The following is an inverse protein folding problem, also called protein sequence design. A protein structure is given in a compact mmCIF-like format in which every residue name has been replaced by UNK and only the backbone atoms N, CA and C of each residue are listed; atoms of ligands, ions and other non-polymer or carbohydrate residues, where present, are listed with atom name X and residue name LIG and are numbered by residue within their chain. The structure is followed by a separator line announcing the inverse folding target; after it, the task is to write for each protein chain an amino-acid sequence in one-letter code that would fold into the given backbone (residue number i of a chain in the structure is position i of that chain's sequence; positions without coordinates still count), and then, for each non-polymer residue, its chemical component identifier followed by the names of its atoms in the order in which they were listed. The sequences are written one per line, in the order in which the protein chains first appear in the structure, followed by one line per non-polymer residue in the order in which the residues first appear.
data_IF_249523665637
#
_entry.id   IF_249523665637
#
_cell.length_a   1.000
_cell.length_b   1.000
_cell.length_c   1.000
_cell.angle_alpha   90.00
_cell.angle_beta   90.00
_cell.angle_gamma   90.00
#
_symmetry.space_group_name_H-M   'P 1'
#
loop_
_entity.id
_entity.type
_entity.pdbx_description
1 polymer ?
#
# COMPACT_ATOMS: atom_id res chain seq x y z
N UNK A 1 -34.07 -10.43 -32.16
CA UNK A 1 -33.34 -9.07 -31.82
C UNK A 1 -32.33 -8.75 -32.57
N UNK A 2 -32.38 -7.18 -33.13
CA UNK A 2 -31.12 -6.79 -33.91
C UNK A 2 -29.70 -6.46 -33.16
N UNK A 3 -28.58 -6.19 -33.70
CA UNK A 3 -27.29 -5.64 -33.06
C UNK A 3 -27.17 -4.76 -32.49
N UNK A 4 -28.21 -4.09 -32.75
CA UNK A 4 -28.34 -2.16 -31.55
C UNK A 4 -29.14 -3.39 -30.46
N UNK A 5 -29.95 -3.65 -30.37
CA UNK A 5 -31.09 -4.04 -29.63
C UNK A 5 -30.30 -5.04 -28.15
N UNK A 6 -29.19 -5.94 -28.89
CA UNK A 6 -28.59 -6.79 -28.23
C UNK A 6 -27.37 -5.92 -27.48
N UNK A 7 -26.88 -4.98 -28.06
CA UNK A 7 -25.96 -4.15 -27.41
C UNK A 7 -26.12 -3.52 -26.35
N UNK A 8 -27.36 -3.00 -26.21
CA UNK A 8 -28.29 -1.82 -25.45
C UNK A 8 -28.40 -2.86 -24.26
N UNK A 9 -29.06 -4.66 -24.58
CA UNK A 9 -29.40 -5.72 -23.15
C UNK A 9 -28.34 -6.03 -22.98
N UNK A 10 -26.80 -6.01 -23.13
CA UNK A 10 -25.76 -6.50 -22.61
C UNK A 10 -24.61 -5.31 -22.34
N UNK A 11 -25.06 -4.18 -22.59
CA UNK A 11 -24.35 -2.59 -22.06
C UNK A 11 -23.15 -2.78 -23.01
N UNK A 12 -23.05 -3.60 -24.12
CA UNK A 12 -21.24 -3.24 -25.48
C UNK A 12 -21.78 -2.55 -26.54
N UNK A 13 -21.02 -2.46 -27.03
CA UNK A 13 -20.72 -1.68 -28.00
C UNK A 13 -21.09 -2.43 -29.81
N UNK A 14 -21.84 -1.86 -30.59
CA UNK A 14 -22.10 -2.78 -31.88
C UNK A 14 -20.91 -3.15 -32.44
N UNK A 15 -19.77 -2.87 -32.35
CA UNK A 15 -18.35 -3.08 -32.66
C UNK A 15 -17.78 -4.33 -32.06
N UNK A 16 -18.17 -4.21 -30.73
CA UNK A 16 -18.06 -5.67 -29.70
C UNK A 16 -18.70 -6.75 -30.35
N UNK A 17 -19.82 -6.54 -30.87
CA UNK A 17 -20.80 -7.43 -30.89
C UNK A 17 -20.56 -8.35 -32.64
N UNK A 18 -20.19 -6.89 -33.50
CA UNK A 18 -19.26 -7.20 -34.55
C UNK A 18 -17.74 -8.49 -34.56
N UNK A 19 -17.32 -7.47 -33.46
CA UNK A 19 -16.01 -8.59 -32.99
C UNK A 19 -16.24 -10.31 -32.85
N UNK A 20 -17.58 -10.59 -31.95
CA UNK A 20 -17.68 -11.26 -31.43
C UNK A 20 -18.43 -12.25 -32.25
N UNK A 21 -19.40 -11.85 -33.51
CA UNK A 21 -19.74 -12.44 -33.98
C UNK A 21 -18.45 -12.65 -35.64
N UNK A 22 -17.25 -11.68 -35.98
CA UNK A 22 -16.06 -12.64 -36.74
C UNK A 22 -15.10 -13.23 -35.98
N UNK A 23 -15.62 -13.42 -34.84
CA UNK A 23 -14.88 -14.89 -33.89
C UNK A 23 -15.77 -16.02 -33.99
N UNK A 24 -16.91 -15.75 -34.32
CA UNK A 24 -17.77 -17.02 -34.29
C UNK A 24 -18.48 -17.52 -33.21
N UNK A 25 -18.64 -16.40 -32.21
CA UNK A 25 -18.77 -16.93 -30.57
C UNK A 25 -20.17 -16.54 -30.66
N UNK A 26 -20.72 -15.53 -31.07
CA UNK A 26 -22.54 -14.79 -31.18
C UNK A 26 -22.73 -14.71 -32.87
N UNK A 27 -23.42 -16.19 -33.10
CA UNK A 27 -23.57 -16.45 -34.43
C UNK A 27 -25.27 -15.57 -34.84
N UNK A 28 -25.66 -14.85 -35.84
CA UNK A 28 -27.21 -14.14 -36.39
C UNK A 28 -27.49 -15.40 -37.13
N UNK A 29 -28.66 -15.68 -36.54
CA UNK A 29 -29.40 -16.01 -38.13
C UNK A 29 -29.84 -15.18 -38.97
N UNK A 30 -29.78 -15.47 -40.34
CA UNK A 30 -29.95 -14.74 -41.54
C UNK A 30 -31.70 -14.52 -41.72
N UNK A 31 -32.39 -13.78 -41.73
CA UNK A 31 -33.77 -13.83 -42.23
C UNK A 31 -33.89 -13.83 -44.07
N UNK A 32 -35.05 -13.86 -44.53
CA UNK A 32 -35.54 -14.37 -45.75
C UNK A 32 -35.47 -13.04 -46.82
N UNK A 33 -35.53 -11.76 -45.50
CA UNK A 33 -35.66 -10.13 -45.90
C UNK A 33 -33.78 -9.61 -45.97
N UNK A 34 -32.91 -10.69 -45.80
CA UNK A 34 -31.27 -9.82 -45.22
C UNK A 34 -31.14 -9.57 -44.42
N UNK A 35 -32.05 -9.25 -43.21
CA UNK A 35 -31.67 -8.88 -41.95
C UNK A 35 -31.24 -9.88 -41.00
N UNK A 36 -30.32 -9.35 -40.18
CA UNK A 36 -29.12 -10.37 -39.28
C UNK A 36 -30.35 -10.44 -37.94
N UNK A 37 -30.37 -11.28 -37.38
CA UNK A 37 -31.45 -11.72 -36.34
C UNK A 37 -30.69 -12.74 -35.06
N UNK A 38 -30.75 -12.03 -34.07
CA UNK A 38 -30.01 -12.98 -32.72
C UNK A 38 -31.11 -13.12 -31.98
N UNK A 39 -30.59 -14.80 -31.47
CA UNK A 39 -31.88 -15.02 -30.63
C UNK A 39 -31.37 -14.90 -29.05
N UNK A 40 -32.27 -15.10 -28.50
CA UNK A 40 -32.28 -14.99 -26.51
C UNK A 40 -31.24 -14.96 -26.50
N UNK A 41 -30.61 -16.34 -26.26
CA UNK A 41 -29.35 -17.17 -25.50
C UNK A 41 -27.91 -16.16 -26.18
N UNK A 42 -28.38 -15.20 -27.22
CA UNK A 42 -26.79 -14.20 -27.23
C UNK A 42 -27.03 -13.24 -26.04
N UNK A 43 -27.73 -13.13 -25.60
CA UNK A 43 -27.55 -12.31 -24.40
C UNK A 43 -26.82 -12.87 -23.17
N UNK A 44 -27.10 -14.05 -22.84
CA UNK A 44 -26.05 -14.94 -21.84
C UNK A 44 -24.83 -15.09 -22.22
N UNK A 45 -24.25 -15.40 -23.81
CA UNK A 45 -23.21 -15.65 -24.50
C UNK A 45 -22.71 -14.46 -24.80
N UNK A 46 -22.90 -13.24 -24.77
CA UNK A 46 -22.05 -11.89 -24.65
C UNK A 46 -21.39 -11.31 -22.87
N UNK A 47 -23.06 -11.74 -22.39
CA UNK A 47 -22.23 -11.56 -20.91
C UNK A 47 -21.67 -12.30 -20.25
N UNK A 48 -21.34 -13.75 -20.33
CA UNK A 48 -20.20 -14.90 -20.84
C UNK A 48 -18.94 -14.04 -20.81
N UNK A 49 -18.87 -13.62 -22.06
CA UNK A 49 -17.46 -13.40 -23.01
C UNK A 49 -17.11 -12.26 -21.80
N UNK A 50 -17.82 -11.22 -21.77
CA UNK A 50 -17.33 -9.77 -21.12
C UNK A 50 -16.96 -10.04 -19.30
N UNK A 51 -17.67 -10.97 -19.01
CA UNK A 51 -17.22 -11.48 -17.16
C UNK A 51 -15.71 -11.75 -17.46
N UNK A 52 -15.86 -13.18 -18.49
CA UNK A 52 -14.34 -13.75 -18.86
C UNK A 52 -12.85 -12.88 -19.62
N UNK A 53 -13.73 -11.52 -20.02
CA UNK A 53 -12.27 -10.40 -20.72
C UNK A 53 -12.29 -9.63 -19.24
N UNK A 54 -12.87 -9.62 -18.74
CA UNK A 54 -12.39 -9.19 -17.07
C UNK A 54 -11.70 -9.61 -15.86
N UNK A 55 -11.65 -10.36 -16.50
CA UNK A 55 -10.46 -11.73 -15.95
C UNK A 55 -9.21 -11.92 -16.74
N UNK A 56 -9.50 -11.45 -17.44
CA UNK A 56 -8.27 -10.97 -18.30
C UNK A 56 -7.41 -12.10 -19.64
N UNK A 57 -8.79 -12.78 -19.92
CA UNK A 57 -8.98 -13.82 -21.07
C UNK A 57 -9.51 -12.84 -22.39
N UNK A 58 -8.77 -13.44 -23.66
CA UNK A 58 -8.89 -13.47 -24.96
C UNK A 58 -10.51 -13.28 -25.03
N UNK A 59 -10.98 -13.25 -26.46
CA UNK A 59 -12.34 -13.82 -26.64
C UNK A 59 -12.09 -14.75 -27.28
N UNK A 60 -10.85 -14.94 -28.23
CA UNK A 60 -10.39 -16.64 -28.67
C UNK A 60 -10.84 -17.65 -27.25
N UNK A 61 -10.19 -17.06 -26.06
CA UNK A 61 -9.86 -18.06 -25.35
C UNK A 61 -11.73 -18.32 -24.79
N UNK A 62 -12.37 -17.20 -24.85
CA UNK A 62 -13.81 -17.55 -24.17
C UNK A 62 -14.49 -19.12 -25.15
N UNK A 63 -14.06 -19.19 -25.89
CA UNK A 63 -14.94 -20.46 -27.15
C UNK A 63 -15.33 -21.10 -26.12
N UNK A 64 -14.48 -21.98 -25.09
CA UNK A 64 -14.97 -23.53 -24.77
C UNK A 64 -16.52 -23.09 -23.98
N UNK A 65 -16.08 -21.82 -22.86
CA UNK A 65 -17.28 -21.40 -21.88
C UNK A 65 -18.45 -21.16 -22.83
N UNK A 66 -18.68 -20.47 -24.18
CA UNK A 66 -19.25 -19.82 -25.09
C UNK A 66 -19.95 -21.31 -25.75
N UNK A 67 -19.42 -21.98 -26.41
CA UNK A 67 -19.40 -23.75 -26.63
C UNK A 67 -20.58 -24.29 -25.98
N UNK A 68 -20.21 -24.36 -24.77
CA UNK A 68 -20.81 -25.06 -23.14
C UNK A 68 -22.02 -24.45 -23.00
N UNK A 69 -22.46 -22.89 -23.16
CA UNK A 69 -23.77 -22.23 -22.97
C UNK A 69 -24.78 -23.10 -23.74
N UNK A 70 -23.88 -22.37 -25.17
CA UNK A 70 -24.59 -22.85 -26.68
C UNK A 70 -25.15 -24.65 -26.84
N UNK A 71 -24.42 -25.59 -26.32
CA UNK A 71 -24.82 -26.43 -26.42
C UNK A 71 -25.49 -27.24 -25.27
N UNK A 72 -26.58 -26.22 -24.24
CA UNK A 72 -27.50 -26.25 -22.90
C UNK A 72 -26.90 -27.63 -22.09
N UNK A 73 -25.42 -27.54 -21.59
CA UNK A 73 -24.76 -28.04 -21.00
C UNK A 73 -25.18 -27.32 -19.59
N UNK A 74 -26.04 -27.84 -18.49
CA UNK A 74 -26.21 -27.34 -17.21
C UNK A 74 -24.74 -26.46 -16.67
N UNK A 75 -25.05 -25.92 -15.47
CA UNK A 75 -23.79 -24.25 -15.68
C UNK A 75 -23.08 -25.02 -14.38
N UNK A 76 -23.00 -27.02 -13.84
CA UNK A 76 -22.40 -27.69 -13.18
C UNK A 76 -21.19 -28.46 -13.65
N UNK A 77 -21.07 -28.53 -15.20
CA UNK A 77 -20.06 -29.34 -15.57
C UNK A 77 -18.97 -28.45 -16.66
N UNK A 78 -18.42 -27.66 -15.66
CA UNK A 78 -17.18 -26.81 -16.33
C UNK A 78 -15.83 -28.24 -17.47
N UNK A 79 -16.47 -27.97 -18.41
CA UNK A 79 -15.59 -28.54 -19.22
C UNK A 79 -14.38 -28.66 -19.02
N UNK A 80 -13.85 -29.14 -19.37
CA UNK A 80 -12.00 -29.61 -19.15
C UNK A 80 -11.57 -28.78 -19.63
N UNK A 81 -11.77 -28.26 -21.15
CA UNK A 81 -11.08 -27.29 -21.86
C UNK A 81 -11.35 -25.88 -21.18
N UNK A 82 -12.64 -25.49 -20.54
CA UNK A 82 -12.62 -24.54 -19.87
C UNK A 82 -11.48 -24.12 -18.84
N UNK A 83 -11.74 -25.12 -17.85
CA UNK A 83 -10.50 -25.47 -16.51
C UNK A 83 -9.26 -25.13 -17.20
N UNK A 84 -8.72 -25.78 -18.65
CA UNK A 84 -7.12 -25.58 -18.74
C UNK A 84 -7.36 -24.10 -19.04
N UNK A 85 -8.11 -23.41 -19.80
CA UNK A 85 -7.95 -22.11 -20.09
C UNK A 85 -7.49 -21.26 -18.84
N UNK A 86 -8.79 -21.62 -17.53
CA UNK A 86 -8.41 -20.67 -16.56
C UNK A 86 -6.95 -20.82 -15.62
N UNK A 87 -6.44 -22.20 -15.90
CA UNK A 87 -4.90 -22.51 -15.03
C UNK A 87 -3.97 -21.42 -15.99
N UNK A 88 -3.71 -21.79 -17.36
CA UNK A 88 -3.19 -20.89 -18.38
C UNK A 88 -2.90 -19.27 -17.96
N UNK A 89 -4.70 -19.34 -17.71
CA UNK A 89 -4.96 -17.18 -17.98
C UNK A 89 -3.94 -17.04 -16.05
N UNK A 90 -4.08 -17.70 -15.25
CA UNK A 90 -4.08 -18.04 -14.12
C UNK A 90 -2.04 -17.64 -14.36
N UNK A 91 -1.64 -18.70 -14.64
CA UNK A 91 0.06 -18.61 -15.14
C UNK A 91 0.46 -17.58 -15.55
N UNK A 92 -0.36 -16.82 -16.11
CA UNK A 92 0.05 -15.84 -17.07
C UNK A 92 0.38 -14.30 -16.35
N UNK A 93 -1.16 -14.34 -15.44
CA UNK A 93 -1.25 -13.19 -14.99
C UNK A 93 0.10 -13.18 -13.67
N UNK A 94 0.49 -14.79 -12.87
CA UNK A 94 1.62 -14.74 -12.15
C UNK A 94 3.17 -14.15 -12.81
N UNK A 95 3.31 -14.79 -14.27
CA UNK A 95 4.52 -13.97 -15.05
C UNK A 95 4.25 -12.72 -15.01
N UNK A 96 3.66 -12.03 -15.68
CA UNK A 96 2.84 -10.56 -15.77
C UNK A 96 3.26 -9.89 -14.04
N UNK A 97 2.64 -10.29 -13.30
CA UNK A 97 3.10 -9.77 -12.32
C UNK A 97 4.29 -10.31 -11.66
N UNK A 98 4.60 -11.32 -11.45
CA UNK A 98 6.49 -11.52 -11.44
C UNK A 98 7.45 -10.26 -11.92
N UNK A 99 6.87 -10.16 -13.79
CA UNK A 99 7.92 -9.12 -14.55
C UNK A 99 7.53 -7.64 -13.82
N UNK A 100 6.29 -7.20 -13.68
CA UNK A 100 6.21 -6.21 -12.52
C UNK A 100 6.57 -5.99 -11.24
N UNK A 101 6.43 -6.97 -10.46
CA UNK A 101 6.96 -6.78 -9.69
C UNK A 101 8.88 -6.13 -9.27
N UNK A 102 9.52 -7.56 -10.20
CA UNK A 102 10.77 -6.91 -10.76
C UNK A 102 11.48 -5.94 -11.21
N UNK A 103 10.46 -5.32 -12.03
CA UNK A 103 10.82 -3.60 -12.26
C UNK A 103 10.43 -3.15 -11.21
N UNK A 104 9.32 -2.88 -10.54
CA UNK A 104 8.99 -2.10 -9.17
C UNK A 104 10.37 -2.23 -8.48
N UNK A 105 10.97 -3.36 -8.34
CA UNK A 105 12.09 -3.46 -7.20
C UNK A 105 13.41 -2.98 -7.86
N UNK A 106 13.42 -3.00 -9.06
CA UNK A 106 14.54 -2.43 -9.70
C UNK A 106 14.85 -1.00 -10.21
N UNK A 107 13.94 -0.25 -9.31
CA UNK A 107 13.33 1.15 -9.63
C UNK A 107 13.54 1.43 -7.88
N UNK A 108 13.16 0.68 -7.17
CA UNK A 108 13.37 0.58 -5.75
C UNK A 108 14.95 0.85 -5.50
N UNK A 109 15.72 -0.39 -5.99
CA UNK A 109 17.15 -0.19 -5.29
C UNK A 109 17.43 1.08 -6.34
N UNK A 110 17.32 1.73 -7.35
CA UNK A 110 17.83 2.98 -8.12
C UNK A 110 17.27 4.39 -7.12
N UNK A 111 16.41 4.39 -6.80
CA UNK A 111 16.02 4.87 -5.74
C UNK A 111 16.54 5.17 -4.24
N UNK A 112 17.34 3.66 -3.98
CA UNK A 112 17.35 3.83 -2.75
C UNK A 112 18.99 4.54 -3.19
N UNK A 113 19.77 3.54 -4.47
CA UNK A 113 21.11 4.16 -4.89
C UNK A 113 21.34 5.20 -4.62
N UNK A 114 20.12 5.96 -5.27
CA UNK A 114 20.01 7.94 -5.65
C UNK A 114 20.52 8.72 -3.93
N UNK A 115 19.46 7.63 -3.00
CA UNK A 115 20.05 7.99 -1.69
C UNK A 115 20.50 7.47 -0.80
N UNK A 116 21.12 7.06 -1.39
CA UNK A 116 22.58 6.42 -0.72
C UNK A 116 24.30 6.83 -0.66
N UNK A 117 24.08 7.72 -1.94
CA UNK A 117 25.02 8.34 -1.69
C UNK A 117 25.77 9.19 -0.39
N UNK A 118 25.85 8.22 1.07
CA UNK A 118 26.15 8.84 1.87
C UNK A 118 27.37 8.51 2.24
N UNK A 119 27.74 9.66 2.97
CA UNK A 119 28.60 9.53 4.29
C UNK A 119 28.07 9.35 5.39
N UNK A 120 28.68 8.65 6.28
CA UNK A 120 28.06 8.41 7.49
C UNK A 120 27.77 9.70 8.78
N UNK A 121 26.70 10.36 9.12
CA UNK A 121 26.71 10.86 10.08
C UNK A 121 26.97 11.13 11.22
N UNK A 122 28.05 11.35 11.98
CA UNK A 122 28.47 11.18 13.00
C UNK A 122 27.71 10.69 14.08
N UNK A 123 27.53 9.91 14.78
CA UNK A 123 26.38 10.06 15.92
C UNK A 123 26.84 11.03 16.92
N UNK A 124 25.49 11.91 16.88
CA UNK A 124 25.84 13.01 17.63
C UNK A 124 24.96 12.43 19.52
N UNK A 125 25.57 12.78 20.30
CA UNK A 125 25.21 12.49 21.81
C UNK A 125 23.77 13.27 21.58
N UNK A 126 23.05 12.31 21.29
CA UNK A 126 21.43 12.96 21.39
C UNK A 126 21.01 13.84 21.99
N UNK A 127 20.24 14.82 22.20
CA UNK A 127 19.51 15.80 23.31
C UNK A 127 18.24 14.96 23.95
N UNK A 128 18.12 15.28 25.03
CA UNK A 128 16.86 14.79 25.77
C UNK A 128 16.07 14.90 24.82
N UNK A 129 14.86 13.74 24.41
CA UNK A 129 13.74 13.79 23.33
C UNK A 129 12.55 14.35 24.52
N UNK A 130 12.77 15.22 25.68
CA UNK A 130 11.79 16.02 26.63
C UNK A 130 12.02 17.02 25.97
N UNK A 131 13.25 17.73 25.86
CA UNK A 131 13.29 18.86 25.57
C UNK A 131 12.80 19.21 24.06
N UNK A 132 12.73 19.00 23.31
CA UNK A 132 12.12 19.13 22.15
C UNK A 132 10.88 18.88 21.94
N UNK A 133 9.84 19.28 23.26
CA UNK A 133 8.81 19.68 23.24
C UNK A 133 8.58 21.43 23.53
N UNK A 134 7.94 21.81 22.44
CA UNK A 134 7.55 23.26 21.89
C UNK A 134 8.36 23.85 20.93
N UNK A 135 9.55 22.54 20.26
CA UNK A 135 9.94 22.94 18.80
C UNK A 135 9.20 22.86 17.77
N UNK A 136 9.50 23.34 16.87
CA UNK A 136 8.84 22.87 15.32
C UNK A 136 9.84 22.80 14.38
N UNK A 137 8.87 21.62 13.93
CA UNK A 137 8.88 20.73 12.83
C UNK A 137 10.04 21.64 11.86
N UNK A 138 11.48 20.69 11.67
CA UNK A 138 11.93 21.39 10.57
C UNK A 138 11.81 21.16 9.18
N UNK A 139 11.71 22.20 8.03
CA UNK A 139 11.00 21.82 6.81
C UNK A 139 11.77 21.30 5.99
N UNK A 140 11.71 19.21 6.15
CA UNK A 140 12.28 19.06 5.46
C UNK A 140 11.17 18.10 4.76
N UNK A 141 11.40 17.67 3.78
CA UNK A 141 10.35 16.96 2.54
C UNK A 141 10.99 15.75 2.38
N UNK A 142 10.15 15.10 2.52
CA UNK A 142 10.07 13.33 2.14
C UNK A 142 9.45 13.23 1.03
N UNK A 143 9.45 12.06 0.25
CA UNK A 143 8.20 10.83 0.00
C UNK A 143 7.73 9.65 0.27
N UNK A 144 6.48 9.98 0.72
CA UNK A 144 5.71 8.38 1.75
C UNK A 144 6.46 7.09 1.00
N UNK A 145 5.78 6.31 1.34
CA UNK A 145 5.91 4.90 1.46
C UNK A 145 4.67 4.80 -0.21
N UNK A 146 3.33 6.16 0.06
CA UNK A 146 2.26 5.94 -0.66
C UNK A 146 2.15 6.70 -2.06
N UNK A 147 3.64 7.20 -1.84
CA UNK A 147 4.49 8.03 -3.32
C UNK A 147 3.79 9.65 -2.94
N UNK A 148 2.98 10.16 -2.18
CA UNK A 148 2.65 11.45 -1.78
C UNK A 148 3.70 12.24 -1.41
N UNK A 149 4.15 13.90 -1.37
CA UNK A 149 5.29 14.22 -0.59
C UNK A 149 4.43 14.67 0.96
N UNK A 150 6.00 14.86 1.88
CA UNK A 150 5.09 14.77 2.96
C UNK A 150 6.57 16.22 3.16
N UNK A 151 5.93 16.90 3.91
CA UNK A 151 6.46 18.15 4.08
C UNK A 151 6.33 18.07 5.78
N UNK A 152 7.34 17.62 6.88
CA UNK A 152 7.59 17.97 8.19
C UNK A 152 7.24 19.53 8.61
N UNK A 153 7.29 20.14 8.67
CA UNK A 153 7.49 22.10 8.35
C UNK A 153 5.69 22.12 8.52
N UNK A 154 5.36 21.10 7.81
CA UNK A 154 3.71 21.60 6.84
C UNK A 154 2.63 20.04 6.70
N UNK A 155 2.66 19.53 8.11
CA UNK A 155 2.13 18.69 8.03
C UNK A 155 0.23 18.98 8.00
N UNK A 156 0.02 20.16 8.16
CA UNK A 156 -1.24 20.55 8.32
C UNK A 156 -1.95 20.62 9.59
N UNK A 157 -3.05 21.07 9.20
CA UNK A 157 -4.07 21.10 10.55
C UNK A 157 -3.93 19.52 11.28
N UNK A 158 -3.95 19.96 12.90
CA UNK A 158 -4.69 18.47 13.52
C UNK A 158 -3.22 17.71 14.24
N UNK A 159 -3.37 16.96 15.03
CA UNK A 159 -2.33 15.89 15.57
C UNK A 159 -1.98 15.02 14.75
N UNK A 160 -0.36 15.19 14.03
CA UNK A 160 0.26 14.28 13.98
C UNK A 160 1.11 13.12 14.80
N UNK A 161 1.15 11.74 14.25
CA UNK A 161 1.91 11.10 15.42
C UNK A 161 3.28 10.69 14.57
N UNK A 162 3.94 10.20 14.82
CA UNK A 162 5.57 10.38 13.90
C UNK A 162 6.13 9.22 15.10
N UNK A 163 5.65 7.93 14.53
CA UNK A 163 6.27 7.15 15.32
C UNK A 163 7.92 6.54 14.78
N UNK A 164 8.91 6.69 15.25
CA UNK A 164 10.25 6.49 15.13
C UNK A 164 11.18 5.02 15.31
N UNK A 165 11.24 4.32 14.62
CA UNK A 165 11.63 3.30 14.58
C UNK A 165 12.99 2.97 14.31
N UNK A 166 13.95 2.06 14.60
CA UNK A 166 15.69 1.84 14.33
C UNK A 166 15.33 0.65 13.34
N UNK A 167 14.81 -0.03 13.17
CA UNK A 167 14.84 -1.41 11.70
C UNK A 167 13.49 -2.33 12.16
N UNK A 168 12.89 -2.48 10.58
CA UNK A 168 12.44 -3.62 10.53
C UNK A 168 13.02 -5.14 9.77
N UNK A 169 12.53 -6.13 9.72
CA UNK A 169 12.90 -7.03 9.14
C UNK A 169 12.46 -7.16 7.69
N UNK A 170 12.62 -7.89 7.00
CA UNK A 170 12.35 -8.61 5.63
C UNK A 170 12.36 -10.12 5.61
N UNK A 171 11.20 -10.06 5.53
CA UNK A 171 11.10 -12.11 5.56
C UNK A 171 12.37 -12.78 4.56
N UNK A 172 12.98 -14.00 4.75
CA UNK A 172 13.96 -14.45 4.28
C UNK A 172 15.29 -13.63 3.97
N UNK A 173 15.55 -12.19 4.81
CA UNK A 173 16.26 -11.71 4.33
C UNK A 173 17.12 -11.36 5.78
N UNK A 174 18.23 -11.96 6.25
CA UNK A 174 19.16 -11.88 7.67
C UNK A 174 18.89 -10.23 7.86
N UNK A 175 18.92 -10.13 9.68
CA UNK A 175 19.23 -8.61 10.07
C UNK A 175 20.80 -8.20 9.57
N UNK A 176 20.83 -7.08 9.62
CA UNK A 176 22.44 -6.35 9.59
C UNK A 176 23.22 -7.56 10.86
N UNK A 177 24.01 -8.03 10.98
CA UNK A 177 25.17 -8.51 12.30
C UNK A 177 25.22 -6.76 12.83
N UNK A 178 25.32 -7.20 14.13
CA UNK A 178 25.21 -6.29 15.56
C UNK A 178 23.69 -5.54 15.81
N UNK A 179 22.69 -6.15 14.99
CA UNK A 179 21.23 -5.81 15.79
C UNK A 179 21.14 -6.58 16.73
N UNK A 180 21.50 -7.38 17.41
CA UNK A 180 21.41 -8.18 19.10
C UNK A 180 21.68 -7.17 19.77
N UNK A 181 23.04 -6.41 19.32
CA UNK A 181 23.71 -5.10 20.09
C UNK A 181 22.87 -3.93 20.86
N UNK A 182 21.69 -3.18 19.73
CA UNK A 182 21.18 -2.54 19.72
C UNK A 182 19.73 -2.66 20.75
N UNK A 183 19.56 -2.26 22.09
CA UNK A 183 18.48 -2.44 23.07
C UNK A 183 17.75 -1.15 22.77
N UNK A 184 16.84 -2.20 22.17
CA UNK A 184 14.94 -1.59 21.92
C UNK A 184 15.22 -1.82 20.10
N UNK A 185 15.87 -2.31 19.23
CA UNK A 185 15.52 -2.44 17.94
C UNK A 185 15.00 -3.66 17.25
N UNK A 186 14.24 -5.16 18.49
CA UNK A 186 13.62 -5.99 18.19
C UNK A 186 12.55 -5.05 18.72
N UNK A 187 11.30 -5.49 17.73
CA UNK A 187 9.75 -4.95 17.89
C UNK A 187 9.64 -3.99 16.80
N UNK A 188 10.11 -3.59 16.11
CA UNK A 188 9.92 -2.44 14.92
C UNK A 188 8.66 -3.04 14.02
N UNK A 189 9.16 -4.12 13.86
CA UNK A 189 7.71 -4.78 12.89
C UNK A 189 6.80 -5.04 13.60
N UNK A 190 6.40 -5.11 14.86
CA UNK A 190 5.55 -5.63 15.56
C UNK A 190 5.04 -4.37 16.12
N UNK A 191 5.55 -3.19 16.33
CA UNK A 191 4.95 -1.86 16.62
C UNK A 191 4.36 -1.24 15.29
N UNK A 192 4.78 -1.53 14.04
CA UNK A 192 3.95 -0.91 12.67
C UNK A 192 2.52 -1.90 12.68
N UNK A 193 2.92 -2.81 12.90
CA UNK A 193 1.44 -3.72 12.56
C UNK A 193 0.73 -3.42 13.83
N UNK A 194 1.01 -3.25 15.51
CA UNK A 194 0.19 -2.54 16.28
C UNK A 194 -0.61 -1.28 15.89
N UNK A 195 0.25 -0.10 15.24
CA UNK A 195 -0.20 1.10 14.98
C UNK A 195 -1.02 0.93 14.12
N UNK A 196 -1.08 -0.57 12.89
CA UNK A 196 -2.17 -0.38 11.83
C UNK A 196 -3.20 -0.82 12.33
N UNK A 197 -3.12 -2.08 13.49
CA UNK A 197 -4.10 -2.84 14.40
C UNK A 197 -4.93 -1.52 14.64
N UNK A 198 -4.41 -0.96 15.75
CA UNK A 198 -5.09 0.61 16.11
C UNK A 198 -5.17 1.69 15.59
N UNK A 199 -4.99 1.91 14.59
CA UNK A 199 -4.88 2.85 13.20
C UNK A 199 -6.54 3.69 13.24
N UNK A 200 -7.32 2.68 13.22
CA UNK A 200 -8.87 3.89 13.66
C UNK A 200 -9.05 4.12 15.21
N UNK A 201 -8.66 3.39 15.64
CA UNK A 201 -9.01 3.90 17.64
C UNK A 201 -8.47 5.32 17.56
N UNK A 202 -6.60 5.15 16.87
CA UNK A 202 -5.51 6.46 17.15
C UNK A 202 -6.19 7.57 16.31
N UNK A 203 -7.10 7.65 15.18
CA UNK A 203 -7.69 8.46 14.37
C UNK A 203 -9.03 8.94 15.18
N UNK A 204 -9.72 8.24 15.86
CA UNK A 204 -10.83 8.54 16.53
C UNK A 204 -10.42 8.94 17.88
N UNK A 205 -9.21 9.37 18.69
CA UNK A 205 -8.82 9.73 19.49
C UNK A 205 -7.87 10.83 19.80
N UNK A 206 -7.70 11.11 18.11
CA UNK A 206 -7.66 12.90 17.88
C UNK A 206 -6.65 12.62 16.85
N UNK A 207 -5.95 11.90 16.36
CA UNK A 207 -4.65 12.13 15.47
C UNK A 207 -5.47 12.65 14.23
N UNK A 208 -4.89 13.51 13.24
CA UNK A 208 -5.34 13.93 12.06
C UNK A 208 -4.23 13.17 11.13
N UNK A 209 -3.63 12.32 11.16
CA UNK A 209 -2.35 11.73 10.79
C UNK A 209 -1.45 10.57 11.39
N UNK A 210 -0.74 9.32 10.75
CA UNK A 210 -0.34 9.10 11.40
C UNK A 210 1.28 8.62 10.18
N UNK A 211 2.32 8.73 10.71
CA UNK A 211 3.39 8.35 10.14
C UNK A 211 4.32 7.19 10.94
N UNK A 212 5.13 6.16 10.18
CA UNK A 212 6.17 5.61 10.47
C UNK A 212 7.68 6.36 9.70
N UNK A 213 8.84 6.17 10.65
CA UNK A 213 9.77 6.98 10.56
C UNK A 213 10.94 6.31 10.42
N UNK A 214 11.84 5.92 9.96
CA UNK A 214 13.37 5.28 9.91
C UNK A 214 14.04 5.73 8.94
N UNK A 215 15.34 5.63 9.42
CA UNK A 215 16.67 5.54 8.67
C UNK A 215 16.51 4.36 7.23
N UNK A 216 15.69 3.41 7.39
CA UNK A 216 15.79 2.60 6.14
C UNK A 216 15.25 3.27 4.87
N UNK A 217 15.77 2.76 3.85
CA UNK A 217 15.76 3.11 2.55
C UNK A 217 14.21 2.84 1.77
N UNK A 218 13.44 3.97 0.56
CA UNK A 218 12.30 3.80 0.59
C UNK A 218 11.87 2.54 -0.29
N UNK A 219 12.66 1.83 -0.79
CA UNK A 219 12.06 0.16 -1.46
C UNK A 219 11.99 -0.67 -0.08
N UNK A 220 13.07 -0.45 1.23
CA UNK A 220 12.51 -1.79 2.84
C UNK A 220 11.58 -0.99 2.95
N UNK A 221 11.42 -0.24 3.08
CA UNK A 221 10.09 0.62 3.98
C UNK A 221 8.36 0.35 3.24
N UNK A 222 8.56 0.51 1.81
CA UNK A 222 7.38 0.07 0.93
C UNK A 222 7.22 -1.48 0.89
N UNK A 223 8.37 -2.36 0.82
CA UNK A 223 7.78 -3.53 1.30
C UNK A 223 7.59 -4.28 2.10
N UNK A 224 7.74 -3.33 3.52
CA UNK A 224 7.39 -3.61 5.02
C UNK A 224 5.63 -2.84 4.43
N UNK A 225 5.24 -1.52 4.23
CA UNK A 225 4.17 -0.88 4.52
C UNK A 225 3.08 -2.10 3.72
N UNK A 226 3.33 -2.69 2.21
CA UNK A 226 2.70 -3.91 1.47
C UNK A 226 2.49 -5.02 2.21
N UNK A 227 3.48 -5.78 2.68
CA UNK A 227 3.59 -6.68 2.87
C UNK A 227 2.03 -7.09 4.66
N UNK A 228 2.26 -6.12 5.48
CA UNK A 228 1.63 -5.62 6.62
C UNK A 228 0.77 -5.05 6.38
N UNK A 229 -0.03 -4.39 5.07
CA UNK A 229 -1.21 -3.28 4.92
C UNK A 229 -1.35 -2.09 5.52
N UNK A 230 -0.30 -2.01 5.84
CA UNK A 230 -0.14 -0.37 6.24
C UNK A 230 -0.83 0.73 6.08
N UNK A 231 -2.11 0.88 6.62
CA UNK A 231 -3.28 2.01 6.25
C UNK A 231 -2.98 3.71 6.69
N UNK A 232 -1.27 4.01 6.92
CA UNK A 232 -0.51 5.17 6.78
C UNK A 232 0.64 4.56 5.71
N UNK A 233 0.99 6.08 5.99
CA UNK A 233 2.45 6.34 5.33
C UNK A 233 3.61 5.90 5.91
N UNK A 234 4.72 5.35 5.73
CA UNK A 234 6.37 5.77 6.10
C UNK A 234 7.12 6.52 5.39
N UNK A 235 7.86 7.27 6.63
CA UNK A 235 9.08 8.34 5.71
C UNK A 235 10.56 7.93 5.66
N UNK A 236 11.06 7.32 4.64
CA UNK A 236 12.14 7.13 4.39
C UNK A 236 13.18 8.77 4.49
N UNK A 237 14.19 8.37 5.68
CA UNK A 237 15.23 9.27 6.22
C UNK A 237 16.52 8.56 6.17
N UNK A 238 17.03 8.09 5.15
CA UNK A 238 18.22 7.27 4.85
C UNK A 238 19.59 7.93 5.26
N UNK A 239 19.52 9.53 5.74
CA UNK A 239 20.44 10.54 5.89
C UNK A 239 20.17 11.27 7.16
N UNK A 240 19.75 10.26 8.00
CA UNK A 240 19.03 10.27 9.26
C UNK A 240 19.06 12.26 9.10
N UNK A 241 18.42 13.03 8.37
CA UNK A 241 18.19 14.66 8.21
C UNK A 241 17.40 14.83 9.51
N UNK A 242 16.85 13.99 9.60
CA UNK A 242 15.77 14.71 11.03
C UNK A 242 16.31 14.32 12.55
N UNK A 243 17.43 13.40 12.16
CA UNK A 243 18.39 13.21 13.29
C UNK A 243 19.11 14.57 13.93
N UNK A 244 19.75 14.83 12.36
CA UNK A 244 20.93 15.98 12.29
C UNK A 244 20.03 17.21 12.76
N UNK A 245 18.90 17.90 12.16
CA UNK A 245 17.88 18.88 12.34
C UNK A 245 17.40 18.80 14.20
N UNK A 246 17.09 17.97 14.39
CA UNK A 246 16.35 17.94 16.01
C UNK A 246 17.64 17.25 17.17
N UNK A 247 18.76 17.07 16.48
CA UNK A 247 19.50 15.90 17.48
C UNK A 247 18.99 14.81 18.18
N UNK A 248 18.00 14.06 17.19
CA UNK A 248 16.93 12.65 17.98
C UNK A 248 18.50 12.13 18.43
N UNK A 249 18.32 10.99 19.42
CA UNK A 249 19.12 9.94 19.52
C UNK A 249 19.42 8.85 18.37
N UNK A 250 20.31 8.45 18.59
CA UNK A 250 20.92 7.85 17.69
C UNK A 250 21.36 6.53 18.21
N UNK A 251 22.00 5.59 17.90
CA UNK A 251 23.23 4.13 17.88
C UNK A 251 22.91 3.91 16.87
N UNK A 252 25.10 3.57 17.24
CA UNK A 252 25.44 2.77 15.84
C UNK A 252 25.47 1.17 16.44
N UNK A 253 25.49 0.13 15.55
CA UNK A 253 25.94 -0.99 15.28
C UNK A 253 26.42 -1.67 14.41
N UNK A 254 27.79 -1.83 14.64
CA UNK A 254 28.09 -2.19 13.35
C UNK A 254 28.58 -1.04 12.47
N UNK A 255 28.56 -0.99 11.33
CA UNK A 255 28.90 -0.05 10.32
C UNK A 255 27.41 0.94 9.93
N UNK A 256 26.47 0.60 10.67
CA UNK A 256 24.93 1.47 10.27
C UNK A 256 24.45 2.12 11.79
N UNK A 257 24.43 3.18 11.61
CA UNK A 257 23.73 4.47 12.51
C UNK A 257 22.06 4.73 12.44
N UNK A 258 21.33 3.71 13.32
CA UNK A 258 20.09 4.04 13.04
C UNK A 258 19.37 5.16 14.36
N UNK A 259 17.96 5.31 14.32
CA UNK A 259 17.43 6.22 15.23
C UNK A 259 17.43 5.00 16.28
N UNK A 260 16.92 6.25 17.61
CA UNK A 260 16.45 5.18 18.79
C UNK A 260 14.80 5.36 18.72
N UNK A 261 14.17 4.29 19.49
CA UNK A 261 12.70 4.40 18.99
C UNK A 261 12.46 5.70 20.20
N UNK A 262 11.68 6.47 19.20
CA UNK A 262 10.40 7.39 19.74
C UNK A 262 9.17 7.97 19.35
N UNK A 263 8.52 8.79 19.87
CA UNK A 263 7.64 9.18 18.98
C UNK A 263 6.88 10.65 19.23
N UNK A 264 6.49 11.08 18.14
CA UNK A 264 6.41 12.50 18.29
C UNK A 264 5.03 12.62 18.17
N UNK A 265 4.37 13.57 19.21
CA UNK A 265 3.19 14.21 18.78
C UNK A 265 3.15 15.76 18.11
N UNK A 266 2.54 16.23 17.13
CA UNK A 266 2.90 17.53 16.57
C UNK A 266 1.80 17.63 15.87
N UNK A 267 1.56 19.07 16.49
CA UNK A 267 0.23 20.03 16.49
C UNK A 267 0.53 21.02 15.50
N UNK A 268 -0.13 21.65 14.64
CA UNK A 268 0.19 22.77 13.82
C UNK A 268 1.80 23.23 13.67
N UNK A 269 2.23 21.71 13.26
CA UNK A 269 3.84 22.19 13.24
C UNK A 269 4.79 22.35 14.53
N UNK A 270 4.68 21.81 15.71
CA UNK A 270 5.12 22.32 16.77
C UNK A 270 5.16 20.58 17.57
N UNK A 271 5.93 20.57 18.13
CA UNK A 271 5.89 19.13 19.15
C UNK A 271 5.68 19.36 19.96
N UNK A 272 4.47 18.85 20.10
CA UNK A 272 3.24 19.09 21.79
C UNK A 272 3.97 17.66 22.75
N UNK A 273 4.25 16.80 22.57
CA UNK A 273 4.85 15.57 23.00
C UNK A 273 5.74 14.87 22.64
N UNK A 274 6.35 14.43 23.20
CA UNK A 274 7.59 12.79 23.11
C UNK A 274 7.26 11.70 23.94
N UNK A 275 7.20 10.90 22.94
CA UNK A 275 7.59 9.42 24.22
C UNK A 275 8.62 8.95 23.76
N UNK A 276 9.32 9.07 24.81
CA UNK A 276 10.98 8.45 24.63
C UNK A 276 11.05 8.21 26.61
N UNK A 277 12.24 6.96 26.64
CA UNK A 277 12.17 5.89 26.46
C UNK A 277 10.65 4.89 26.03
N UNK A 278 10.62 3.94 24.91
CA UNK A 278 9.65 3.13 24.88
C UNK A 278 10.23 1.76 24.93
N UNK A 279 9.78 1.15 26.29
CA UNK A 279 10.36 -0.16 26.07
C UNK A 279 9.51 -1.38 25.89
N UNK A 280 8.23 -1.41 25.85
CA UNK A 280 7.59 -2.00 24.86
C UNK A 280 7.11 -1.30 23.64
N UNK A 281 7.22 -1.66 22.15
CA UNK A 281 7.15 -1.23 21.02
C UNK A 281 5.43 -1.42 21.02
N UNK A 282 5.11 -2.94 21.09
CA UNK A 282 3.67 -3.55 21.05
C UNK A 282 2.63 -3.00 21.35
N UNK A 283 2.66 -2.71 22.88
CA UNK A 283 1.51 -1.46 23.89
C UNK A 283 1.81 -0.18 23.65
N UNK A 284 2.76 0.44 22.93
CA UNK A 284 2.82 1.50 22.84
C UNK A 284 1.91 2.55 22.06
N UNK A 285 0.76 1.73 20.87
CA UNK A 285 -0.21 2.99 20.64
C UNK A 285 -0.80 3.08 21.00
N UNK A 286 -1.76 2.26 22.47
CA UNK A 286 -2.52 2.30 23.56
C UNK A 286 -1.87 3.86 24.33
N UNK A 287 -0.42 4.11 24.39
CA UNK A 287 0.03 4.64 25.45
C UNK A 287 -0.89 6.21 24.28
N UNK A 288 -0.01 6.28 23.31
CA UNK A 288 -0.40 7.25 22.23
C UNK A 288 -1.82 7.79 22.11
N UNK A 289 -2.96 6.69 22.31
CA UNK A 289 -4.11 7.17 22.13
C UNK A 289 -4.51 7.65 23.30
N UNK A 290 -4.23 6.83 24.49
CA UNK A 290 -4.22 7.70 25.79
C UNK A 290 -4.37 9.24 25.77
N UNK A 291 -3.11 9.29 25.77
CA UNK A 291 -2.40 10.56 25.76
C UNK A 291 -3.58 11.67 24.64
N UNK A 292 -3.57 11.29 23.41
CA UNK A 292 -4.23 12.19 22.53
C UNK A 292 -5.91 12.27 23.27
N UNK A 293 -6.47 10.85 23.52
CA UNK A 293 -8.02 11.21 24.48
C UNK A 293 -7.77 12.34 25.65
N UNK A 294 -6.90 12.19 26.06
CA UNK A 294 -7.05 13.26 27.58
C UNK A 294 -6.59 14.52 27.11
N UNK A 295 -5.82 14.74 25.98
CA UNK A 295 -5.42 16.08 25.59
C UNK A 295 -6.94 16.75 24.24
N UNK A 296 -7.54 15.36 24.11
CA UNK A 296 -8.84 16.53 23.31
C UNK A 296 -10.00 16.44 24.29
N UNK A 297 -10.17 16.14 25.50
CA UNK A 297 -11.14 15.67 26.72
C UNK A 297 -10.55 17.55 27.70
N UNK A 298 -8.87 17.53 27.64
CA UNK A 298 -8.71 18.97 27.98
C UNK A 298 -9.18 20.22 27.29
N UNK A 299 -10.42 21.05 28.49
CA UNK A 299 -10.44 22.34 27.45
C UNK A 299 -9.38 22.92 27.35
N UNK A 300 -9.83 23.29 25.72
CA UNK A 300 -9.16 24.60 25.60
C UNK A 300 -8.76 26.04 26.26
N UNK A 301 -7.60 26.28 26.68
CA UNK A 301 -7.52 27.59 27.15
C UNK A 301 -8.16 28.68 26.58
N UNK A 302 -9.19 29.20 27.44
CA UNK A 302 -10.03 30.30 26.94
C UNK A 302 -8.97 31.67 26.74
N UNK A 303 -8.86 31.85 25.38
CA UNK A 303 -8.31 33.08 24.60
C UNK A 303 -8.67 33.92 25.37
N UNK A 304 -8.48 34.88 26.73
CA UNK A 304 -8.93 35.76 27.00
C UNK A 304 -8.01 36.98 26.34
#
# INVERSE_FOLDING_TARGET
MRVGELARRTGTTVRALRYYESAGLVVPRRLSNGYREYEPIAVRLVAQIRELMALGLTVEETRPFVESIADGSDDTDVCAAAVATYRSTITNLQERIGKLTAQRDALDARLDAAATQVVPGSPAEGADPAALIGVRLPPLSFYGTDGRPVDLGALGAGRSVIFVYPLTGRPGVDLPNGLLEIHGARGSTEQAAWFRDHHAEIRAAGAARVYGLSAQSTGYQRELAHRLRLPYPLIPDPRLTLADALRLPTRTAGDMTLYERLTLIVADGEIEHVFHPIPDPASHPLHVMRWLTKRRQAPGSVAA
#
